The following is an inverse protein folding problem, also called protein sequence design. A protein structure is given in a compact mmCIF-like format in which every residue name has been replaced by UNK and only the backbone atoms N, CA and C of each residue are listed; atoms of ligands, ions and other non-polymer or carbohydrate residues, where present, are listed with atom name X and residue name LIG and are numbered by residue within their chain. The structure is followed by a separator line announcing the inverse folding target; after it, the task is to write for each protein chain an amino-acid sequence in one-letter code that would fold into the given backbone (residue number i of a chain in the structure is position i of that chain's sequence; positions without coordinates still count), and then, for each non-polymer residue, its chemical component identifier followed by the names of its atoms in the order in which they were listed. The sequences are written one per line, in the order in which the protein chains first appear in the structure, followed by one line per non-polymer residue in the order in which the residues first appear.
data_IF_869500985293
#
_entry.id   IF_869500985293
#
_cell.length_a   1.000
_cell.length_b   1.000
_cell.length_c   1.000
_cell.angle_alpha   90.00
_cell.angle_beta   90.00
_cell.angle_gamma   90.00
#
_symmetry.space_group_name_H-M   'P 1'
#
loop_
_entity.id
_entity.type
_entity.pdbx_description
1 polymer ?
#
# COMPACT_ATOMS: atom_id res chain seq x y z
N UNK A 1 -2.27 2.97 11.74
CA UNK A 1 -2.18 1.77 11.26
C UNK A 1 -2.88 2.01 10.12
N UNK A 2 -3.06 1.26 8.96
CA UNK A 2 -3.47 1.16 7.56
C UNK A 2 -4.26 -0.63 7.56
N UNK A 3 -4.93 -0.52 6.83
CA UNK A 3 -5.52 -1.89 6.74
C UNK A 3 -6.30 -1.76 5.70
N UNK A 4 -5.73 -2.65 4.18
CA UNK A 4 -5.90 -2.35 3.07
C UNK A 4 -6.87 -4.10 2.84
N UNK A 5 -7.97 -3.98 2.43
CA UNK A 5 -9.21 -4.49 2.24
C UNK A 5 -9.61 -4.56 1.01
N UNK A 6 -10.44 -6.05 0.38
CA UNK A 6 -10.89 -5.87 -0.89
C UNK A 6 -12.49 -6.04 -0.35
N UNK A 7 -13.75 -5.87 -0.38
CA UNK A 7 -15.37 -6.00 0.43
C UNK A 7 -15.88 -6.49 -1.04
N UNK A 8 -15.43 -6.85 -2.02
CA UNK A 8 -16.21 -6.99 -2.95
C UNK A 8 -15.17 -7.71 -4.47
N UNK A 9 -16.18 -7.98 -5.47
CA UNK A 9 -15.86 -8.58 -6.84
C UNK A 9 -15.48 -6.94 -7.50
N UNK A 10 -16.91 -6.83 -8.34
CA UNK A 10 -16.61 -5.52 -8.77
C UNK A 10 -17.76 -4.27 -8.33
N UNK A 11 -18.66 -4.34 -6.92
CA UNK A 11 -18.88 -3.38 -6.04
C UNK A 11 -18.63 -3.66 -4.67
N UNK A 12 -18.88 -2.92 -3.96
CA UNK A 12 -18.58 -3.07 -2.65
C UNK A 12 -20.22 -3.81 -2.17
N UNK A 13 -19.74 -5.35 -1.64
CA UNK A 13 -20.89 -6.37 -1.48
C UNK A 13 -21.81 -5.73 -0.16
N UNK A 14 -23.40 -5.20 0.32
CA UNK A 14 -23.96 -4.49 1.33
C UNK A 14 -23.77 -5.15 2.79
N UNK A 15 -23.70 -6.11 2.47
CA UNK A 15 -23.62 -6.91 4.30
C UNK A 15 -22.20 -6.64 4.66
N UNK A 16 -21.56 -6.04 4.06
CA UNK A 16 -20.21 -4.65 4.84
C UNK A 16 -20.43 -3.53 5.14
N UNK A 17 -21.87 -3.06 4.71
CA UNK A 17 -21.88 -1.84 4.91
C UNK A 17 -22.07 -1.24 6.60
N UNK A 18 -22.79 -2.31 6.98
CA UNK A 18 -22.89 -1.77 8.74
C UNK A 18 -21.61 -1.82 9.30
N UNK A 19 -20.85 -2.94 9.21
CA UNK A 19 -19.02 -2.89 9.90
C UNK A 19 -18.42 -1.75 9.04
N UNK A 20 -18.59 -1.26 7.81
CA UNK A 20 -18.03 0.31 7.32
C UNK A 20 -18.37 1.76 8.26
N UNK A 21 -20.13 1.51 8.50
CA UNK A 21 -20.39 2.66 9.32
C UNK A 21 -19.72 2.84 10.51
N UNK A 22 -19.97 1.06 11.28
CA UNK A 22 -18.85 1.34 12.61
C UNK A 22 -17.82 1.94 12.62
N UNK A 23 -16.93 1.37 11.65
CA UNK A 23 -15.45 2.35 11.85
C UNK A 23 -15.86 3.71 12.21
N UNK A 24 -16.51 4.58 11.65
CA UNK A 24 -16.51 6.06 11.46
C UNK A 24 -17.11 6.43 12.99
N UNK A 25 -17.45 5.53 13.72
CA UNK A 25 -18.06 5.81 15.49
C UNK A 25 -16.59 5.55 16.34
N UNK A 26 -15.66 5.06 15.80
CA UNK A 26 -14.85 4.77 16.10
C UNK A 26 -14.07 6.47 16.54
N UNK A 27 -13.22 6.74 17.93
CA UNK A 27 -12.38 7.70 17.90
C UNK A 27 -11.07 7.59 17.33
N UNK A 28 -11.00 6.47 16.97
CA UNK A 28 -9.39 5.95 16.21
C UNK A 28 -9.29 5.77 15.03
N UNK A 29 -10.54 5.64 14.18
CA UNK A 29 -10.76 5.95 12.73
C UNK A 29 -10.73 7.07 12.00
N UNK A 30 -9.55 7.55 10.89
CA UNK A 30 -9.16 8.62 10.11
C UNK A 30 -9.72 8.41 8.84
N UNK A 31 -10.32 7.55 8.54
CA UNK A 31 -11.28 7.67 7.69
C UNK A 31 -10.86 6.20 6.81
N UNK A 32 -11.27 6.38 5.29
CA UNK A 32 -11.27 5.44 4.07
C UNK A 32 -10.35 5.90 2.62
N UNK A 33 -9.25 5.67 2.44
CA UNK A 33 -8.51 5.71 1.37
C UNK A 33 -8.90 4.91 0.44
N UNK A 34 -9.69 5.19 -0.53
CA UNK A 34 -10.13 4.17 -1.73
C UNK A 34 -10.55 5.23 -3.04
N UNK A 35 -11.80 5.17 -3.30
CA UNK A 35 -12.26 5.54 -4.45
C UNK A 35 -14.07 5.35 -5.44
N UNK A 36 -14.03 5.81 -6.57
CA UNK A 36 -14.78 5.12 -7.02
C UNK A 36 -13.84 4.50 -8.35
N UNK A 37 -14.48 3.75 -8.90
CA UNK A 37 -13.76 3.22 -10.46
C UNK A 37 -13.36 4.40 -10.86
N UNK A 38 -11.94 4.01 -11.81
CA UNK A 38 -10.78 4.97 -12.28
C UNK A 38 -10.92 6.35 -10.96
N UNK A 39 -11.06 7.02 -10.05
CA UNK A 39 -11.21 7.68 -9.01
C UNK A 39 -10.59 7.41 -7.76
N UNK A 40 -9.53 7.88 -7.05
CA UNK A 40 -9.24 7.98 -6.31
C UNK A 40 -9.72 9.13 -5.12
N UNK A 41 -10.39 8.56 -4.06
CA UNK A 41 -10.91 9.65 -2.89
C UNK A 41 -10.31 9.63 -1.91
N UNK A 42 -10.57 10.54 -0.59
CA UNK A 42 -10.83 10.75 0.84
C UNK A 42 -11.63 10.64 1.48
N UNK A 43 -12.18 9.74 1.99
CA UNK A 43 -13.50 9.40 3.02
C UNK A 43 -13.11 9.66 4.18
N UNK A 44 -13.96 11.19 4.83
CA UNK A 44 -13.21 11.83 6.34
C UNK A 44 -14.92 11.59 7.52
N UNK A 45 -16.27 10.98 6.78
CA UNK A 45 -16.89 10.82 7.21
C UNK A 45 -18.35 9.90 6.66
N UNK A 46 -19.33 10.20 7.26
CA UNK A 46 -20.57 9.58 6.81
C UNK A 46 -22.01 10.29 7.50
N UNK A 47 -22.76 10.32 6.75
CA UNK A 47 -24.04 10.96 7.17
C UNK A 47 -25.11 9.92 6.36
N UNK A 48 -25.82 9.30 7.15
CA UNK A 48 -26.93 8.13 6.91
C UNK A 48 -26.02 7.36 6.03
N UNK A 49 -26.28 7.00 4.96
CA UNK A 49 -25.77 6.00 3.96
C UNK A 49 -24.91 6.56 2.77
N UNK A 50 -24.44 8.42 3.06
CA UNK A 50 -23.36 8.46 2.31
C UNK A 50 -22.16 8.99 2.95
N UNK A 51 -21.38 8.65 1.86
CA UNK A 51 -19.85 8.84 2.29
C UNK A 51 -19.38 10.61 2.21
N UNK A 52 -18.56 11.11 2.94
CA UNK A 52 -18.37 12.48 2.91
C UNK A 52 -16.65 12.54 2.68
N UNK A 53 -16.46 13.37 1.39
CA UNK A 53 -15.02 12.78 0.92
C UNK A 53 -14.57 14.56 0.60
N UNK A 54 -12.75 14.12 0.54
CA UNK A 54 -12.09 15.01 -0.50
C UNK A 54 -11.77 14.73 -1.48
N UNK A 55 -11.91 15.09 -2.64
CA UNK A 55 -11.27 14.90 -3.82
C UNK A 55 -10.77 15.39 -4.38
N UNK A 56 -9.22 14.79 -4.99
CA UNK A 56 -8.16 15.18 -5.43
C UNK A 56 -7.97 15.39 -6.72
N UNK A 57 -8.79 15.27 -7.20
CA UNK A 57 -9.51 15.39 -8.86
C UNK A 57 -9.23 17.28 -9.27
N UNK A 58 -8.43 17.75 -8.64
CA UNK A 58 -8.32 19.76 -8.68
C UNK A 58 -6.83 20.34 -8.72
N UNK A 59 -7.03 20.34 -10.12
CA UNK A 59 -4.74 20.40 -10.57
C UNK A 59 -5.16 22.23 -9.85
N UNK A 60 -4.09 22.49 -9.25
CA UNK A 60 -3.50 23.91 -8.62
C UNK A 60 -2.17 23.78 -9.09
N UNK A 61 -1.63 25.07 -9.18
CA UNK A 61 -0.30 25.90 -9.74
C UNK A 61 0.42 25.27 -8.06
N UNK A 62 1.37 24.61 -8.39
CA UNK A 62 2.64 25.01 -7.34
C UNK A 62 2.68 25.49 -6.41
N UNK A 63 2.90 25.60 -5.23
CA UNK A 63 3.24 26.99 -4.35
C UNK A 63 4.91 27.14 -4.38
N UNK A 64 5.55 27.95 -4.70
CA UNK A 64 6.65 27.81 -4.62
C UNK A 64 7.32 27.52 -2.84
N UNK A 65 8.54 27.20 -2.44
CA UNK A 65 9.05 26.69 -1.66
C UNK A 65 9.81 27.85 -1.19
N UNK A 66 9.04 28.24 0.28
CA UNK A 66 9.20 29.54 0.99
C UNK A 66 10.04 29.50 2.04
N UNK A 67 9.81 30.52 2.81
CA UNK A 67 10.74 30.20 4.60
C UNK A 67 9.74 30.43 4.94
N UNK A 68 9.43 29.60 6.35
CA UNK A 68 8.02 28.82 7.32
C UNK A 68 7.65 30.75 7.38
N UNK A 69 7.99 31.77 7.80
CA UNK A 69 7.25 33.31 7.86
C UNK A 69 7.23 33.63 6.51
N UNK A 70 6.95 33.16 5.64
CA UNK A 70 6.72 33.95 4.40
C UNK A 70 5.50 32.63 3.72
N UNK A 71 4.72 32.14 4.15
CA UNK A 71 3.65 31.53 3.59
C UNK A 71 2.03 32.32 4.17
N UNK A 72 1.66 32.97 3.29
CA UNK A 72 0.26 33.59 3.41
C UNK A 72 -0.63 32.97 3.98
N UNK A 73 -1.90 33.54 4.46
CA UNK A 73 -2.79 32.56 4.63
C UNK A 73 -3.73 32.16 2.95
N UNK A 74 -3.38 32.76 2.13
CA UNK A 74 -3.88 32.57 0.58
C UNK A 74 -3.29 31.22 0.62
N UNK A 75 -2.04 31.14 0.62
CA UNK A 75 -0.83 29.64 0.29
C UNK A 75 -1.87 28.76 1.20
N UNK A 76 -1.94 28.74 2.43
CA UNK A 76 -2.65 27.82 3.15
C UNK A 76 -3.69 27.56 2.73
N UNK A 77 -4.68 28.15 2.33
CA UNK A 77 -6.32 28.28 1.97
C UNK A 77 -6.41 27.27 0.77
N UNK A 78 -5.33 26.92 0.03
CA UNK A 78 -5.00 26.32 -0.87
C UNK A 78 -4.91 24.84 -1.02
N UNK A 79 -4.51 23.91 0.40
CA UNK A 79 -4.76 22.75 1.13
C UNK A 79 -6.13 22.69 2.08
N UNK A 80 -6.63 23.58 1.89
CA UNK A 80 -8.21 23.64 2.79
C UNK A 80 -9.15 23.31 1.56
N UNK A 81 -9.98 22.19 1.92
CA UNK A 81 -11.57 22.02 1.28
C UNK A 81 -12.67 22.84 2.10
N UNK A 82 -13.12 23.86 1.25
CA UNK A 82 -14.08 24.39 2.02
C UNK A 82 -15.63 23.66 1.26
N UNK A 83 -15.89 22.99 0.34
CA UNK A 83 -16.66 22.50 0.33
C UNK A 83 -16.66 21.03 0.40
N UNK A 84 -17.09 19.97 1.69
CA UNK A 84 -17.30 18.59 1.31
C UNK A 84 -18.14 17.81 0.50
N UNK A 85 -17.60 16.87 -0.34
CA UNK A 85 -18.62 16.10 -0.83
C UNK A 85 -18.90 14.96 -0.79
N UNK A 86 -20.29 14.40 -1.36
CA UNK A 86 -20.70 13.17 -0.93
C UNK A 86 -21.03 11.87 -2.00
N UNK A 87 -21.09 10.40 -1.96
CA UNK A 87 -21.48 9.70 -2.49
C UNK A 87 -22.10 8.55 -1.51
N UNK A 88 -23.12 7.39 -2.44
CA UNK A 88 -23.92 7.02 -1.51
C UNK A 88 -22.85 5.68 -1.03
N UNK A 89 -22.67 4.71 -0.04
CA UNK A 89 -21.45 4.19 0.51
C UNK A 89 -21.57 2.57 -0.80
N UNK A 90 -22.71 2.41 -1.37
CA UNK A 90 -23.16 1.74 -2.96
C UNK A 90 -21.95 1.64 -3.62
N UNK A 91 -21.84 3.34 -4.39
CA UNK A 91 -20.32 3.48 -4.85
C UNK A 91 -19.33 3.53 -4.46
N UNK A 92 -19.08 2.95 -3.56
CA UNK A 92 -17.66 3.07 -2.62
C UNK A 92 -17.05 1.76 -3.75
N UNK A 93 -15.70 1.68 -4.07
CA UNK A 93 -14.48 0.43 -4.82
C UNK A 93 -14.74 -0.16 -3.69
N UNK A 94 -14.91 -1.63 -3.69
CA UNK A 94 -14.54 -2.84 -3.03
C UNK A 94 -13.07 -2.61 -3.08
N UNK A 95 -12.17 -2.14 -3.41
CA UNK A 95 -10.94 -1.85 -2.56
C UNK A 95 -10.44 -0.34 -2.33
N UNK A 96 -10.07 -0.62 -0.84
CA UNK A 96 -9.99 0.14 0.03
C UNK A 96 -8.94 0.36 1.32
N UNK A 97 -8.40 1.24 1.68
CA UNK A 97 -7.65 0.88 3.02
C UNK A 97 -8.18 2.00 3.88
N UNK A 98 -8.59 1.34 5.13
CA UNK A 98 -8.67 1.97 5.96
C UNK A 98 -7.73 2.59 6.82
N UNK A 99 -7.99 3.54 7.67
CA UNK A 99 -7.31 4.46 8.68
C UNK A 99 -7.22 4.14 9.86
N UNK A 100 -7.05 4.04 10.64
CA UNK A 100 -7.15 4.00 12.34
C UNK A 100 -5.88 4.51 12.81
N UNK A 101 -5.70 6.02 13.79
CA UNK A 101 -4.48 6.55 14.30
C UNK A 101 -4.48 6.46 16.19
N UNK A 102 -3.92 6.06 16.87
CA UNK A 102 -3.89 5.42 18.27
C UNK A 102 -2.78 6.40 18.48
N UNK A 103 -2.68 7.56 19.24
CA UNK A 103 -1.21 7.95 19.93
C UNK A 103 -0.21 7.77 21.16
N UNK A 104 -1.06 6.81 21.87
CA UNK A 104 -0.55 5.88 23.00
C UNK A 104 -0.83 5.04 23.07
N UNK A 105 -0.21 3.87 23.77
CA UNK A 105 -0.46 2.71 23.96
C UNK A 105 -1.86 2.58 24.33
N UNK A 106 -2.49 2.94 25.26
CA UNK A 106 -3.90 3.09 26.09
C UNK A 106 -4.83 2.97 24.52
N UNK A 107 -4.74 3.91 23.73
CA UNK A 107 -5.62 4.43 22.69
C UNK A 107 -5.74 3.07 21.91
N UNK A 108 -4.72 2.29 21.48
CA UNK A 108 -4.56 1.20 21.29
C UNK A 108 -4.96 -0.01 21.11
N UNK A 109 -5.23 -0.25 22.72
CA UNK A 109 -5.96 -1.04 23.92
C UNK A 109 -7.23 -1.51 23.66
N UNK A 110 -7.67 0.22 24.02
CA UNK A 110 -8.73 0.56 23.61
C UNK A 110 -9.63 0.24 22.28
N UNK A 111 -8.49 0.78 21.15
CA UNK A 111 -9.00 0.40 19.85
C UNK A 111 -9.12 -1.18 19.53
N UNK A 112 -8.18 -2.32 20.30
CA UNK A 112 -8.42 -3.51 19.99
C UNK A 112 -9.40 -4.67 20.89
N UNK A 113 -10.10 -3.62 22.33
CA UNK A 113 -11.17 -4.39 22.44
C UNK A 113 -12.25 -3.58 21.61
N UNK A 114 -12.40 -2.20 21.22
CA UNK A 114 -13.69 -2.01 20.26
C UNK A 114 -13.88 -2.44 18.84
N UNK A 115 -12.86 -2.93 18.47
CA UNK A 115 -12.85 -3.25 16.94
C UNK A 115 -13.48 -4.51 17.06
N UNK A 116 -13.08 -5.60 17.86
CA UNK A 116 -13.84 -6.96 18.08
C UNK A 116 -15.70 -6.93 18.16
N UNK A 117 -15.97 -5.91 18.26
CA UNK A 117 -17.29 -5.66 18.66
C UNK A 117 -18.00 -4.93 17.22
N UNK A 118 -17.18 -4.53 16.52
CA UNK A 118 -17.51 -2.68 16.02
C UNK A 118 -17.47 -3.78 13.86
N UNK A 119 -16.74 -4.75 14.02
CA UNK A 119 -16.62 -4.93 13.01
C UNK A 119 -15.95 -6.55 12.17
N UNK A 120 -16.50 -7.22 11.20
CA UNK A 120 -15.85 -8.50 10.93
C UNK A 120 -15.08 -8.59 9.82
N UNK A 121 -14.60 -7.22 9.27
CA UNK A 121 -14.21 -7.18 7.79
C UNK A 121 -12.70 -7.06 8.07
N UNK A 122 -11.93 -7.45 9.38
CA UNK A 122 -10.70 -7.62 9.34
C UNK A 122 -10.56 -7.78 10.84
N UNK A 123 -9.31 -9.01 11.11
CA UNK A 123 -9.22 -9.52 12.75
C UNK A 123 -7.79 -8.91 13.13
N UNK A 124 -7.78 -8.92 14.33
CA UNK A 124 -6.54 -8.67 15.53
C UNK A 124 -6.28 -9.77 16.54
N UNK A 125 -5.16 -10.44 16.02
CA UNK A 125 -4.64 -11.52 16.71
C UNK A 125 -3.79 -11.05 17.61
N UNK A 126 -3.45 -11.50 19.08
CA UNK A 126 -2.18 -11.77 19.65
C UNK A 126 -0.97 -12.08 19.14
N UNK A 127 -0.92 -12.86 18.52
CA UNK A 127 0.22 -13.67 17.48
C UNK A 127 0.26 -13.95 16.16
N UNK A 128 1.01 -13.87 15.42
CA UNK A 128 0.86 -13.96 13.73
C UNK A 128 0.30 -15.64 13.84
N UNK A 129 -0.48 -16.07 12.96
CA UNK A 129 -0.95 -17.49 12.36
C UNK A 129 -0.23 -18.31 12.01
N UNK A 130 -0.40 -19.37 12.68
CA UNK A 130 0.84 -20.53 12.48
C UNK A 130 0.43 -21.37 11.27
N UNK A 131 1.19 -20.95 10.18
CA UNK A 131 1.22 -21.59 8.77
C UNK A 131 1.78 -22.61 8.48
N UNK A 132 1.86 -23.68 7.73
CA UNK A 132 2.52 -25.22 7.43
C UNK A 132 3.65 -24.54 6.67
N UNK A 133 4.68 -25.44 7.04
CA UNK A 133 5.64 -25.11 6.87
C UNK A 133 5.88 -25.57 4.33
N UNK A 134 5.23 -26.46 4.85
CA UNK A 134 5.14 -26.51 2.89
C UNK A 134 4.69 -25.43 2.72
N UNK A 135 3.95 -24.59 2.54
CA UNK A 135 3.90 -22.96 2.04
C UNK A 135 4.69 -22.07 1.85
N UNK A 136 5.83 -22.21 3.02
CA UNK A 136 7.16 -21.58 2.96
C UNK A 136 8.43 -22.51 1.42
N UNK A 137 7.70 -22.81 0.86
CA UNK A 137 9.34 -23.51 -0.26
C UNK A 137 9.69 -22.48 -0.67
N UNK A 138 10.78 -21.77 -0.79
CA UNK A 138 11.33 -20.29 -1.03
C UNK A 138 11.31 -20.08 -2.74
N UNK A 139 10.61 -21.12 -3.38
CA UNK A 139 10.54 -21.32 -4.76
C UNK A 139 8.42 -20.45 -5.02
N UNK A 140 8.09 -19.93 -4.09
CA UNK A 140 6.86 -19.42 -4.26
C UNK A 140 5.89 -18.57 -4.17
N UNK A 141 7.63 -17.34 -3.97
CA UNK A 141 6.90 -15.90 -4.29
C UNK A 141 8.49 -15.01 -4.82
N UNK A 142 8.07 -14.92 -5.59
CA UNK A 142 8.96 -14.04 -6.04
C UNK A 142 9.81 -12.54 -5.83
N UNK A 143 10.18 -12.78 -4.76
CA UNK A 143 11.12 -12.15 -3.99
C UNK A 143 12.95 -12.66 -4.99
N UNK A 144 12.95 -12.45 -5.65
CA UNK A 144 14.52 -12.51 -6.26
C UNK A 144 15.36 -11.37 -5.16
N UNK A 145 16.12 -11.97 -4.25
CA UNK A 145 17.02 -11.35 -4.12
C UNK A 145 18.28 -11.50 -4.87
N UNK A 146 18.48 -10.50 -5.53
CA UNK A 146 19.88 -10.31 -6.34
C UNK A 146 21.30 -10.39 -5.52
N UNK A 147 21.51 -11.27 -4.24
CA UNK A 147 22.59 -11.16 -3.83
C UNK A 147 22.77 -12.46 -3.53
N UNK A 148 24.03 -13.09 -4.54
CA UNK A 148 25.21 -13.60 -4.06
C UNK A 148 26.12 -14.28 -5.31
N UNK A 149 26.96 -13.20 -5.47
CA UNK A 149 28.14 -13.62 -6.35
C UNK A 149 29.62 -13.78 -5.53
N UNK A 150 29.93 -14.77 -5.70
CA UNK A 150 30.92 -15.66 -4.71
C UNK A 150 31.99 -15.48 -5.77
N UNK A 151 33.08 -14.35 -5.66
CA UNK A 151 34.04 -14.56 -6.18
C UNK A 151 35.10 -15.19 -5.16
N UNK A 152 36.02 -16.58 -5.78
CA UNK A 152 37.29 -16.46 -5.69
C UNK A 152 38.19 -18.01 -5.26
N UNK A 153 38.62 -18.87 -6.20
CA UNK A 153 39.72 -19.58 -6.21
C UNK A 153 39.64 -21.09 -5.83
N UNK A 154 39.96 -21.67 -6.57
CA UNK A 154 41.32 -22.77 -6.22
C UNK A 154 41.71 -23.20 -7.72
N UNK A 155 43.56 -22.86 -7.85
CA UNK A 155 44.21 -23.37 -9.08
C UNK A 155 44.76 -24.67 -8.46
N UNK A 156 44.12 -25.46 -9.82
CA UNK A 156 45.17 -26.49 -9.44
C UNK A 156 45.44 -26.94 -11.37
N UNK A 157 46.91 -26.23 -11.72
CA UNK A 157 47.31 -27.00 -12.50
C UNK A 157 47.05 -28.38 -13.38
N UNK A 158 46.56 -28.94 -13.74
CA UNK A 158 46.84 -30.37 -14.69
C UNK A 158 46.83 -30.20 -16.15
N UNK A 159 48.59 -29.93 -16.57
CA UNK A 159 48.63 -30.21 -18.30
C UNK A 159 48.37 -31.30 -18.69
N UNK A 160 47.50 -31.59 -19.81
CA UNK A 160 47.64 -32.34 -20.51
C UNK A 160 47.27 -32.13 -21.94
N UNK A 161 48.33 -31.78 -22.52
CA UNK A 161 48.42 -31.95 -23.41
C UNK A 161 48.06 -33.20 -24.76
N UNK A 162 47.18 -32.35 -25.94
CA UNK A 162 47.06 -33.73 -26.60
C UNK A 162 46.75 -32.67 -28.16
N UNK A 163 47.53 -33.28 -29.02
CA UNK A 163 48.71 -32.16 -30.18
C UNK A 163 47.16 -32.96 -31.17
N UNK A 164 46.80 -31.88 -32.25
CA UNK A 164 46.43 -32.06 -33.43
C UNK A 164 46.53 -31.01 -34.49
N UNK A 165 47.77 -30.33 -35.41
CA UNK A 165 48.04 -29.01 -35.55
C UNK A 165 46.52 -28.97 -37.03
N UNK A 166 46.68 -28.07 -37.58
CA UNK A 166 46.92 -27.75 -38.95
C UNK A 166 46.55 -26.00 -39.38
N UNK A 167 47.39 -25.39 -39.80
CA UNK A 167 47.75 -24.51 -41.27
C UNK A 167 46.28 -23.66 -41.08
N UNK A 168 46.38 -22.74 -41.37
CA UNK A 168 47.20 -21.34 -41.95
C UNK A 168 46.86 -19.91 -41.76
N UNK A 169 47.23 -18.81 -41.78
CA UNK A 169 47.81 -17.60 -42.42
C UNK A 169 46.23 -16.95 -42.95
N UNK A 170 45.62 -15.54 -42.16
CA UNK A 170 46.26 -14.35 -42.83
C UNK A 170 45.36 -13.22 -42.17
N UNK A 171 46.11 -12.22 -41.83
CA UNK A 171 46.64 -10.81 -41.38
C UNK A 171 45.07 -10.10 -41.73
N UNK A 172 45.09 -8.64 -41.30
CA UNK A 172 44.35 -7.91 -40.51
C UNK A 172 42.94 -7.65 -39.82
N UNK A 173 43.03 -6.87 -39.16
CA UNK A 173 42.86 -4.82 -38.42
C UNK A 173 42.31 -4.15 -39.30
N UNK A 174 41.18 -3.67 -38.47
CA UNK A 174 40.73 -2.64 -38.54
C UNK A 174 39.35 -2.55 -39.14
N UNK A 175 37.99 -2.54 -38.45
CA UNK A 175 37.68 -0.97 -37.93
C UNK A 175 36.51 -1.51 -36.59
#
# INVERSE_FOLDING_TARGET
MLVALRLGIDSLHPTYYPALKACFELPSFVGIAGGRPNSSLYFIGLQGDDLIYLDPHFSRPALETKSLSEYTREDFSTYHCTIPRRIPIANLDPSMMLGFYCRTQRELDLFCDQIKTHTAIFSIQQSAPEYDEDVRSENDFGVMSDEDDPLDNESKCKVDNDDDGNSDSDSNSIF
#
